data_IF_000852017209
#
_entry.id   IF_000852017209
#
_cell.length_a   1.000
_cell.length_b   1.000
_cell.length_c   1.000
_cell.angle_alpha   90.00
_cell.angle_beta   90.00
_cell.angle_gamma   90.00
#
_symmetry.space_group_name_H-M   'P 1'
#
loop_
_entity.id
_entity.type
_entity.pdbx_description
1 polymer ?
#
# COMPACT_ATOMS: atom_id res chain seq x y z
N UNK A 1 -58.58 -3.41 -89.16
CA UNK A 1 -57.99 -4.13 -90.26
C UNK A 1 -56.98 -5.38 -89.07
N UNK A 2 -57.04 -6.79 -89.36
CA UNK A 2 -56.26 -7.80 -89.11
C UNK A 2 -55.10 -7.83 -88.12
N UNK A 3 -55.65 -8.74 -87.23
CA UNK A 3 -55.37 -10.16 -86.90
C UNK A 3 -54.55 -10.69 -87.42
N UNK A 4 -53.28 -11.31 -86.54
CA UNK A 4 -52.99 -12.92 -86.33
C UNK A 4 -52.89 -13.78 -85.03
N UNK A 5 -53.40 -14.66 -84.69
CA UNK A 5 -53.68 -15.63 -83.65
C UNK A 5 -52.20 -16.44 -84.12
N UNK A 6 -51.86 -17.34 -82.95
CA UNK A 6 -52.04 -18.95 -83.09
C UNK A 6 -50.16 -19.11 -82.76
N UNK A 7 -49.67 -20.41 -81.81
CA UNK A 7 -50.21 -21.70 -80.81
C UNK A 7 -49.11 -21.68 -79.90
N UNK A 8 -50.25 -21.96 -78.79
CA UNK A 8 -49.66 -23.28 -77.59
C UNK A 8 -49.44 -24.69 -78.63
N UNK A 9 -48.45 -25.11 -77.86
CA UNK A 9 -48.78 -26.78 -78.26
C UNK A 9 -47.10 -27.95 -77.62
N UNK A 10 -47.14 -28.33 -76.14
CA UNK A 10 -46.96 -29.32 -75.13
C UNK A 10 -45.34 -29.32 -75.10
N UNK A 11 -44.55 -29.17 -74.23
CA UNK A 11 -44.48 -29.87 -72.91
C UNK A 11 -44.13 -31.17 -73.20
N UNK A 12 -42.80 -31.51 -73.22
CA UNK A 12 -42.33 -32.69 -72.66
C UNK A 12 -41.25 -32.63 -71.36
N UNK A 13 -41.64 -33.09 -70.41
CA UNK A 13 -41.21 -32.85 -68.93
C UNK A 13 -39.62 -33.80 -69.35
N UNK A 14 -38.53 -33.67 -68.41
CA UNK A 14 -37.72 -33.82 -67.43
C UNK A 14 -36.17 -33.31 -67.28
N UNK A 15 -35.77 -33.71 -66.35
CA UNK A 15 -35.78 -33.31 -64.68
C UNK A 15 -35.71 -31.87 -64.56
N UNK A 16 -35.85 -31.78 -63.42
CA UNK A 16 -35.34 -30.60 -62.53
C UNK A 16 -33.80 -30.08 -62.41
N UNK A 17 -32.83 -29.52 -63.02
CA UNK A 17 -31.64 -29.32 -62.41
C UNK A 17 -31.53 -28.51 -61.45
N UNK A 18 -31.73 -29.50 -60.48
CA UNK A 18 -31.56 -28.81 -58.80
C UNK A 18 -30.27 -27.47 -59.02
N UNK A 19 -31.03 -26.20 -59.17
CA UNK A 19 -29.84 -25.27 -58.89
C UNK A 19 -29.81 -25.42 -57.59
N UNK A 20 -29.14 -26.05 -56.85
CA UNK A 20 -28.18 -26.01 -55.20
C UNK A 20 -28.19 -24.26 -55.17
N UNK A 21 -29.16 -23.59 -55.54
CA UNK A 21 -29.21 -22.32 -54.68
C UNK A 21 -28.70 -23.37 -53.23
N UNK A 22 -27.19 -23.13 -52.52
CA UNK A 22 -27.24 -22.59 -51.29
C UNK A 22 -28.16 -21.74 -50.69
N UNK A 23 -29.13 -22.11 -49.95
CA UNK A 23 -29.93 -21.13 -49.36
C UNK A 23 -28.70 -21.03 -48.37
N UNK A 24 -27.93 -19.64 -48.29
CA UNK A 24 -27.21 -19.52 -47.18
C UNK A 24 -28.41 -18.86 -46.40
N UNK A 25 -28.54 -19.29 -45.78
CA UNK A 25 -29.76 -19.39 -44.34
C UNK A 25 -29.48 -18.10 -43.88
N UNK A 26 -29.44 -16.53 -44.70
CA UNK A 26 -29.48 -15.72 -44.25
C UNK A 26 -30.78 -14.83 -43.47
N UNK A 27 -30.37 -14.74 -42.54
CA UNK A 27 -31.74 -14.24 -41.88
C UNK A 27 -31.44 -12.51 -42.37
N UNK A 28 -32.26 -12.21 -42.34
CA UNK A 28 -33.20 -10.92 -43.09
C UNK A 28 -31.76 -9.83 -43.12
N UNK A 29 -31.08 -9.74 -44.24
CA UNK A 29 -30.19 -8.30 -44.00
C UNK A 29 -31.14 -6.82 -44.84
N UNK A 30 -31.00 -5.96 -43.77
CA UNK A 30 -31.91 -4.83 -44.10
C UNK A 30 -30.68 -3.39 -44.70
N UNK A 31 -29.47 -3.42 -45.64
CA UNK A 31 -28.98 -2.18 -46.12
C UNK A 31 -29.97 -1.11 -46.34
N UNK A 32 -30.09 -0.05 -45.45
CA UNK A 32 -30.31 1.04 -45.54
C UNK A 32 -29.22 1.85 -45.30
N UNK A 33 -28.49 2.11 -46.70
CA UNK A 33 -27.48 3.39 -47.30
C UNK A 33 -28.00 4.62 -47.49
N UNK A 34 -28.00 5.03 -46.96
CA UNK A 34 -28.47 6.44 -46.78
C UNK A 34 -29.37 6.79 -46.99
N UNK A 35 -30.52 7.42 -45.97
CA UNK A 35 -31.58 8.73 -46.14
C UNK A 35 -31.02 9.78 -46.07
N UNK A 36 -31.43 10.98 -46.80
CA UNK A 36 -30.70 12.32 -47.18
C UNK A 36 -30.66 13.15 -45.61
N UNK A 37 -31.11 12.44 -44.46
CA UNK A 37 -31.28 13.15 -43.21
C UNK A 37 -31.09 12.17 -42.05
N UNK A 38 -30.32 10.63 -42.49
CA UNK A 38 -30.32 9.99 -41.56
C UNK A 38 -29.19 9.94 -40.65
N UNK A 39 -29.03 10.12 -39.46
CA UNK A 39 -27.78 10.16 -38.36
C UNK A 39 -26.85 8.76 -38.23
N UNK A 40 -27.46 8.20 -39.58
CA UNK A 40 -26.79 6.84 -39.30
C UNK A 40 -26.69 6.22 -40.77
N UNK A 41 -26.38 5.24 -41.34
CA UNK A 41 -26.62 4.13 -41.99
C UNK A 41 -26.21 2.81 -41.76
N UNK A 42 -26.55 1.74 -41.35
CA UNK A 42 -26.22 0.28 -41.26
C UNK A 42 -26.57 -0.66 -41.83
N UNK A 43 -25.91 -1.97 -41.64
CA UNK A 43 -26.13 -3.11 -41.88
C UNK A 43 -26.69 -4.62 -40.93
N UNK A 44 -27.75 -4.61 -40.88
CA UNK A 44 -28.22 -5.34 -39.43
C UNK A 44 -28.85 -7.08 -40.17
N UNK A 45 -28.90 -7.41 -39.18
CA UNK A 45 -28.91 -9.17 -39.15
C UNK A 45 -29.96 -8.94 -38.58
N UNK A 46 -31.11 -10.36 -38.98
CA UNK A 46 -32.63 -10.54 -38.00
C UNK A 46 -33.07 -11.70 -38.56
N UNK A 47 -34.36 -12.19 -37.23
CA UNK A 47 -35.64 -13.00 -38.26
C UNK A 47 -36.08 -12.47 -39.49
N UNK A 48 -36.56 -10.89 -38.85
CA UNK A 48 -37.36 -10.22 -40.01
C UNK A 48 -36.96 -8.92 -40.06
N UNK A 49 -37.69 -7.80 -40.48
CA UNK A 49 -37.46 -6.72 -40.74
C UNK A 49 -37.87 -5.66 -39.12
N UNK A 50 -38.65 -6.39 -38.16
CA UNK A 50 -38.89 -5.89 -36.91
C UNK A 50 -38.36 -6.25 -35.63
N UNK A 51 -37.41 -7.61 -36.07
CA UNK A 51 -37.02 -8.18 -35.18
C UNK A 51 -35.29 -8.86 -35.39
N UNK A 52 -34.11 -7.78 -35.10
CA UNK A 52 -32.78 -7.71 -35.04
C UNK A 52 -31.88 -8.62 -34.00
N UNK A 53 -31.00 -9.19 -34.88
CA UNK A 53 -30.23 -9.47 -33.19
C UNK A 53 -28.65 -8.64 -33.30
N UNK A 54 -28.43 -8.21 -34.41
CA UNK A 54 -27.36 -7.56 -34.59
C UNK A 54 -26.87 -6.76 -35.67
N UNK A 55 -25.49 -6.18 -35.80
CA UNK A 55 -25.28 -5.11 -36.81
C UNK A 55 -23.96 -4.16 -36.95
N UNK A 56 -23.63 -3.79 -37.87
CA UNK A 56 -22.56 -2.70 -38.06
C UNK A 56 -23.48 -1.50 -38.65
N UNK A 57 -23.01 -0.39 -37.88
CA UNK A 57 -23.38 0.87 -38.37
C UNK A 57 -22.60 1.87 -38.07
N UNK A 58 -22.48 2.80 -39.16
CA UNK A 58 -22.17 3.66 -39.35
C UNK A 58 -22.64 5.18 -38.40
N UNK A 59 -22.27 5.86 -37.42
CA UNK A 59 -22.57 7.17 -37.17
C UNK A 59 -22.13 8.17 -37.31
N UNK A 60 -23.45 8.50 -38.59
CA UNK A 60 -22.92 10.15 -39.12
C UNK A 60 -22.83 11.38 -38.23
N UNK A 61 -23.53 11.53 -37.26
CA UNK A 61 -23.74 12.25 -36.46
C UNK A 61 -24.06 12.44 -34.76
N UNK A 62 -24.84 11.03 -34.57
CA UNK A 62 -25.48 11.28 -33.45
C UNK A 62 -24.53 10.86 -31.62
N UNK A 63 -24.46 12.37 -31.16
CA UNK A 63 -23.83 12.23 -30.24
C UNK A 63 -24.29 10.68 -28.78
N UNK A 64 -24.92 10.00 -29.21
CA UNK A 64 -25.46 8.35 -28.06
C UNK A 64 -24.75 7.63 -28.24
N UNK A 65 -24.04 7.68 -29.97
CA UNK A 65 -23.12 6.34 -30.35
C UNK A 65 -21.68 6.74 -30.82
N UNK A 66 -21.27 8.26 -30.18
CA UNK A 66 -20.15 8.97 -30.19
C UNK A 66 -20.00 9.75 -31.07
N UNK A 67 -18.57 10.85 -31.57
CA UNK A 67 -19.26 12.06 -31.76
C UNK A 67 -19.26 12.50 -33.65
N UNK A 68 -19.62 11.28 -34.03
CA UNK A 68 -19.70 10.95 -35.67
C UNK A 68 -18.31 10.08 -36.44
N UNK A 69 -18.66 9.92 -37.50
CA UNK A 69 -18.01 9.31 -38.17
C UNK A 69 -17.65 7.71 -37.72
N UNK A 70 -18.09 7.44 -36.74
CA UNK A 70 -17.76 6.40 -35.94
C UNK A 70 -18.57 4.82 -36.76
N UNK A 71 -18.04 4.29 -36.12
CA UNK A 71 -18.36 2.71 -36.73
C UNK A 71 -18.69 1.79 -35.27
N UNK A 72 -19.86 1.16 -35.30
CA UNK A 72 -20.88 0.71 -34.36
C UNK A 72 -20.87 -0.61 -34.69
N UNK A 73 -20.49 -1.22 -33.84
CA UNK A 73 -21.31 -2.93 -33.82
C UNK A 73 -22.44 -2.73 -32.82
N UNK A 74 -23.65 -3.45 -33.07
CA UNK A 74 -24.67 -3.90 -33.01
C UNK A 74 -24.91 -4.82 -31.70
N UNK A 75 -25.23 -5.52 -30.84
CA UNK A 75 -25.93 -6.37 -29.98
C UNK A 75 -27.55 -6.39 -29.71
N UNK A 76 -28.40 -6.64 -30.05
CA UNK A 76 -29.80 -6.71 -29.40
C UNK A 76 -29.89 -7.45 -27.89
N UNK A 77 -30.11 -6.93 -26.84
CA UNK A 77 -30.29 -8.05 -26.08
C UNK A 77 -29.57 -9.73 -25.89
N UNK A 78 -28.05 -9.41 -26.46
CA UNK A 78 -27.43 -10.85 -26.81
C UNK A 78 -26.11 -10.80 -26.15
N UNK A 79 -25.19 -10.86 -25.70
CA UNK A 79 -23.75 -11.16 -25.93
C UNK A 79 -22.91 -10.85 -27.43
N UNK A 80 -22.16 -9.69 -27.44
CA UNK A 80 -21.26 -9.89 -28.33
C UNK A 80 -19.61 -10.61 -28.80
N UNK A 81 -20.01 -11.58 -29.10
CA UNK A 81 -18.92 -12.65 -28.80
C UNK A 81 -17.80 -12.69 -29.69
N UNK A 82 -16.25 -12.31 -29.24
CA UNK A 82 -16.32 -12.96 -30.57
C UNK A 82 -14.73 -14.01 -29.94
N UNK A 83 -15.42 -15.04 -30.96
CA UNK A 83 -14.57 -16.06 -30.47
C UNK A 83 -14.08 -16.80 -31.65
N UNK A 84 -12.55 -16.71 -31.38
CA UNK A 84 -11.39 -17.08 -32.70
C UNK A 84 -11.55 -18.49 -32.31
N UNK A 85 -12.02 -19.52 -31.90
CA UNK A 85 -11.85 -21.11 -31.86
C UNK A 85 -10.52 -21.49 -31.23
N UNK A 86 -9.32 -20.86 -31.05
CA UNK A 86 -8.22 -20.96 -30.83
C UNK A 86 -7.60 -19.47 -29.61
N UNK A 87 -6.02 -19.96 -30.22
CA UNK A 87 -5.29 -18.68 -29.61
C UNK A 87 -5.32 -17.02 -30.02
N UNK A 88 -6.81 -17.22 -30.48
CA UNK A 88 -6.80 -15.52 -31.18
C UNK A 88 -6.88 -14.77 -30.04
N UNK A 89 -5.89 -13.41 -30.43
CA UNK A 89 -6.13 -12.09 -29.35
C UNK A 89 -7.31 -10.98 -30.22
N UNK A 90 -8.09 -10.48 -29.16
CA UNK A 90 -8.41 -9.34 -29.15
C UNK A 90 -7.53 -7.94 -29.48
N UNK A 91 -6.92 -7.65 -30.64
CA UNK A 91 -6.32 -6.65 -30.34
C UNK A 91 -6.86 -5.56 -31.18
N UNK A 92 -6.38 -3.93 -29.96
CA UNK A 92 -7.23 -2.62 -30.76
C UNK A 92 -6.04 -1.88 -30.88
N UNK A 93 -5.64 -1.24 -32.24
CA UNK A 93 -4.59 -0.28 -32.34
C UNK A 93 -4.74 1.30 -32.96
N UNK A 94 -5.49 1.54 -31.41
CA UNK A 94 -5.98 3.49 -31.76
C UNK A 94 -4.96 4.31 -32.37
N UNK A 95 -5.42 4.67 -33.64
CA UNK A 95 -4.40 5.54 -34.30
C UNK A 95 -4.18 7.04 -33.41
N UNK A 96 -3.42 7.31 -33.61
CA UNK A 96 -2.51 8.44 -32.76
C UNK A 96 -2.77 8.83 -31.57
N UNK A 97 -2.38 7.69 -30.85
CA UNK A 97 -2.96 7.29 -29.42
C UNK A 97 -4.34 7.68 -28.19
N UNK A 98 -5.00 7.03 -29.30
CA UNK A 98 -6.42 7.05 -28.68
C UNK A 98 -6.51 5.94 -27.55
N UNK A 99 -7.75 6.24 -26.85
CA UNK A 99 -7.49 5.16 -25.62
C UNK A 99 -9.15 4.24 -26.03
N UNK A 100 -8.88 3.34 -24.90
CA UNK A 100 -9.82 2.34 -24.82
C UNK A 100 -10.72 2.54 -23.07
N UNK A 101 -11.87 2.79 -23.93
CA UNK A 101 -13.09 2.62 -22.78
C UNK A 101 -13.93 1.71 -22.11
N UNK A 102 -14.00 1.11 -21.19
CA UNK A 102 -15.11 0.11 -21.10
C UNK A 102 -15.67 0.55 -19.88
N UNK A 103 -17.64 1.24 -20.23
CA UNK A 103 -18.24 1.53 -19.19
C UNK A 103 -17.99 3.30 -19.45
N UNK A 104 -17.63 3.27 -20.56
CA UNK A 104 -17.66 5.04 -20.55
C UNK A 104 -17.12 5.44 -22.08
N UNK A 105 -17.42 6.69 -22.88
CA UNK A 105 -17.53 7.52 -23.52
C UNK A 105 -16.15 8.48 -23.40
N UNK A 106 -15.96 8.45 -22.51
CA UNK A 106 -14.29 9.67 -22.40
C UNK A 106 -13.27 8.72 -21.56
N UNK A 107 -12.53 8.22 -22.33
CA UNK A 107 -11.33 7.58 -21.60
C UNK A 107 -10.34 8.21 -20.90
N UNK A 108 -9.85 8.37 -20.15
CA UNK A 108 -8.78 9.33 -19.32
C UNK A 108 -7.25 8.68 -19.35
N UNK A 109 -7.48 7.33 -19.75
CA UNK A 109 -6.23 6.40 -19.98
C UNK A 109 -6.21 5.56 -20.90
N UNK A 110 -5.02 4.61 -21.00
CA UNK A 110 -5.13 3.76 -22.59
C UNK A 110 -5.91 3.12 -21.97
N UNK A 111 -6.75 2.32 -21.38
CA UNK A 111 -7.81 1.25 -20.58
C UNK A 111 -8.29 1.85 -19.31
N UNK A 112 -9.49 2.34 -19.76
CA UNK A 112 -10.08 3.12 -18.65
C UNK A 112 -11.20 1.99 -18.64
N UNK A 113 -11.62 1.49 -17.51
CA UNK A 113 -12.88 0.43 -16.98
C UNK A 113 -13.15 1.07 -16.23
N UNK A 114 -14.95 1.55 -16.44
CA UNK A 114 -15.93 1.97 -15.64
C UNK A 114 -16.83 1.07 -15.09
N UNK A 115 -17.22 1.12 -14.20
CA UNK A 115 -18.46 0.32 -13.97
C UNK A 115 -19.78 0.78 -14.27
N UNK A 116 -20.51 0.16 -15.05
CA UNK A 116 -22.28 0.60 -15.31
C UNK A 116 -22.86 -0.29 -15.26
N UNK A 117 -23.24 -0.50 -13.18
CA UNK A 117 -24.06 -0.75 -12.48
C UNK A 117 -24.73 0.41 -11.71
N UNK A 118 -26.15 0.56 -12.03
CA UNK A 118 -26.70 0.77 -11.47
C UNK A 118 -27.73 -0.17 -10.55
N UNK A 119 -26.53 -0.53 -9.60
CA UNK A 119 -27.35 -2.13 -8.41
C UNK A 119 -27.87 -1.04 -7.13
N UNK A 120 -28.96 0.32 -7.12
CA UNK A 120 -29.50 0.96 -6.36
C UNK A 120 -28.79 0.96 -4.60
N UNK A 121 -27.33 1.02 -5.25
CA UNK A 121 -26.34 1.89 -4.38
C UNK A 121 -25.76 3.23 -4.64
N UNK A 122 -26.45 4.28 -3.71
CA UNK A 122 -26.11 5.57 -4.52
C UNK A 122 -25.07 5.96 -4.93
N UNK A 123 -24.50 7.03 -5.54
CA UNK A 123 -23.68 7.84 -6.25
C UNK A 123 -22.26 7.58 -6.20
N UNK A 124 -21.77 6.76 -5.74
CA UNK A 124 -19.99 6.65 -5.28
C UNK A 124 -19.83 5.89 -6.67
N UNK A 125 -19.13 6.35 -7.55
CA UNK A 125 -18.28 6.00 -8.79
C UNK A 125 -17.13 5.41 -8.35
N UNK A 126 -17.40 3.73 -8.59
CA UNK A 126 -16.41 3.14 -8.27
C UNK A 126 -15.60 2.61 -9.27
N UNK A 127 -14.41 2.84 -9.99
CA UNK A 127 -13.15 2.77 -10.32
C UNK A 127 -13.12 1.22 -10.70
N UNK A 128 -12.98 0.20 -11.70
CA UNK A 128 -12.61 -0.95 -11.31
C UNK A 128 -11.46 -1.38 -11.70
N UNK A 129 -10.79 -0.63 -12.93
CA UNK A 129 -9.32 -0.66 -12.63
C UNK A 129 -9.08 0.42 -13.91
N UNK A 130 -8.24 1.37 -13.59
CA UNK A 130 -7.39 2.73 -14.61
C UNK A 130 -6.07 1.96 -14.74
N UNK A 131 -6.00 1.62 -15.84
CA UNK A 131 -3.96 1.18 -15.91
C UNK A 131 -3.31 2.00 -16.67
N UNK A 132 -3.23 2.66 -16.20
CA UNK A 132 -2.33 3.72 -16.53
C UNK A 132 -1.15 3.74 -17.26
N UNK A 133 -0.93 4.29 -18.35
CA UNK A 133 0.54 4.59 -19.08
C UNK A 133 1.33 5.68 -18.76
N UNK A 134 1.07 6.35 -17.61
CA UNK A 134 2.10 7.67 -17.50
C UNK A 134 2.58 7.71 -16.04
N UNK A 135 3.43 9.17 -15.59
CA UNK A 135 3.44 9.04 -14.39
C UNK A 135 2.49 9.08 -12.80
N UNK A 136 2.64 8.76 -12.01
CA UNK A 136 1.31 9.37 -10.99
C UNK A 136 0.17 8.73 -11.49
N UNK A 137 0.08 7.70 -12.04
CA UNK A 137 -1.28 7.31 -12.20
C UNK A 137 -1.50 5.89 -11.41
N UNK A 138 -2.92 6.26 -11.05
CA UNK A 138 -3.79 5.66 -9.90
C UNK A 138 -4.34 4.25 -10.39
N UNK A 139 -4.41 3.14 -9.44
CA UNK A 139 -5.08 2.31 -9.66
C UNK A 139 -6.22 2.10 -8.41
N UNK A 140 -7.74 2.98 -8.12
CA UNK A 140 -8.20 2.59 -6.76
C UNK A 140 -9.01 1.38 -7.06
N UNK A 141 -9.28 1.04 -5.61
CA UNK A 141 -9.82 -0.30 -4.84
C UNK A 141 -11.26 0.66 -4.54
N UNK A 142 -12.40 0.34 -5.14
CA UNK A 142 -13.71 1.26 -4.69
C UNK A 142 -13.81 2.27 -5.30
N UNK A 143 -14.30 3.34 -4.23
CA UNK A 143 -14.76 4.87 -4.74
C UNK A 143 -13.69 5.95 -5.12
N UNK A 144 -14.16 6.78 -6.06
CA UNK A 144 -13.01 7.88 -5.40
C UNK A 144 -12.46 8.20 -4.21
N UNK A 145 -13.03 7.88 -3.22
CA UNK A 145 -12.25 8.41 -2.01
C UNK A 145 -11.79 7.02 -1.24
N UNK A 146 -11.66 5.52 -2.00
CA UNK A 146 -11.27 4.79 -1.56
C UNK A 146 -9.88 4.28 -1.73
N UNK A 147 -9.56 3.08 -1.23
CA UNK A 147 -7.90 2.96 -1.18
C UNK A 147 -7.50 2.39 -2.60
N UNK A 148 -5.93 3.38 -2.80
CA UNK A 148 -5.22 3.57 -4.13
C UNK A 148 -3.81 2.63 -4.27
N UNK A 149 -3.55 2.37 -4.85
CA UNK A 149 -2.05 1.48 -4.87
C UNK A 149 -1.91 2.38 -6.59
N UNK A 150 -0.56 2.17 -6.22
CA UNK A 150 0.40 3.32 -7.31
C UNK A 150 1.88 2.99 -7.31
N UNK A 151 2.81 3.53 -8.36
CA UNK A 151 4.22 3.17 -8.38
C UNK A 151 4.54 4.60 -8.01
N UNK A 152 5.31 4.70 -6.89
CA UNK A 152 5.95 5.84 -7.27
C UNK A 152 7.93 6.26 -7.88
N UNK A 153 8.19 7.71 -7.68
CA UNK A 153 9.16 7.94 -8.77
C UNK A 153 10.26 7.06 -8.57
N UNK A 154 10.53 6.18 -7.40
CA UNK A 154 11.58 5.59 -7.05
C UNK A 154 10.53 4.08 -7.07
N UNK A 155 10.21 3.83 -8.15
CA UNK A 155 9.65 2.43 -8.49
C UNK A 155 9.32 1.76 -7.30
N UNK A 156 8.95 2.19 -6.02
CA UNK A 156 8.24 1.74 -5.15
C UNK A 156 6.91 1.08 -5.14
N UNK A 157 6.13 0.44 -4.37
CA UNK A 157 4.83 0.27 -4.53
C UNK A 157 4.14 1.50 -3.24
N UNK A 158 3.16 2.02 -3.53
CA UNK A 158 2.38 2.48 -2.17
C UNK A 158 0.76 2.39 -2.17
N UNK A 159 0.57 2.06 -1.13
CA UNK A 159 -1.06 1.65 -0.78
C UNK A 159 -1.78 2.51 0.27
N UNK A 160 -2.44 3.94 -0.05
CA UNK A 160 -3.19 5.11 0.23
C UNK A 160 -4.14 4.42 0.67
N UNK A 161 -4.50 4.56 2.14
CA UNK A 161 -6.11 4.47 2.84
C UNK A 161 -6.74 5.85 2.16
N UNK A 162 -8.04 5.96 2.39
CA UNK A 162 -9.17 6.55 1.64
C UNK A 162 -8.52 8.10 2.30
N UNK A 163 -9.37 9.09 1.52
CA UNK A 163 -9.38 10.95 1.88
C UNK A 163 -10.29 10.94 2.86
N UNK A 164 -9.40 11.37 3.91
CA UNK A 164 -10.70 12.65 4.94
C UNK A 164 -10.79 13.49 4.58
N UNK A 165 -12.07 14.49 4.17
CA UNK A 165 -12.57 15.27 3.33
C UNK A 165 -12.10 16.39 3.12
N UNK A 166 -10.90 16.70 4.12
CA UNK A 166 -10.04 17.76 4.06
C UNK A 166 -8.75 17.33 2.74
N UNK A 167 -8.42 16.73 2.05
CA UNK A 167 -7.02 15.51 1.44
C UNK A 167 -6.10 15.23 2.23
N UNK A 168 -6.24 15.09 3.42
CA UNK A 168 -5.73 14.32 4.18
C UNK A 168 -5.20 13.13 4.19
N UNK A 169 -4.39 12.26 3.74
CA UNK A 169 -4.14 10.96 3.86
C UNK A 169 -4.40 10.31 4.97
N UNK A 170 -5.69 9.07 5.10
CA UNK A 170 -6.15 8.92 6.80
C UNK A 170 -5.31 7.54 6.88
N UNK A 171 -3.85 7.41 6.91
CA UNK A 171 -3.28 6.39 6.57
C UNK A 171 -2.97 5.36 5.68
N UNK A 172 -1.80 4.67 5.56
CA UNK A 172 -1.30 4.10 4.36
C UNK A 172 -0.48 2.85 4.79
N UNK A 173 0.44 2.12 3.79
CA UNK A 173 1.68 0.96 4.08
C UNK A 173 2.30 1.61 3.09
N UNK A 174 3.22 1.96 2.83
CA UNK A 174 4.33 2.49 1.76
C UNK A 174 5.37 1.26 1.91
N UNK A 175 5.65 0.54 0.71
CA UNK A 175 6.71 -0.63 0.57
C UNK A 175 7.65 -0.10 -0.26
N UNK A 176 8.43 0.85 -0.12
CA UNK A 176 9.47 1.03 -0.89
C UNK A 176 10.84 0.62 -1.08
N UNK A 177 11.06 0.44 -2.49
CA UNK A 177 12.76 -0.03 -2.65
C UNK A 177 14.00 0.11 -3.34
N UNK A 178 14.04 1.68 -2.98
CA UNK A 178 15.15 2.36 -3.31
C UNK A 178 15.68 2.91 -2.16
N UNK A 179 17.11 2.74 -1.76
CA UNK A 179 17.66 2.96 -0.54
C UNK A 179 17.37 2.83 0.83
N UNK A 180 17.22 1.74 0.57
CA UNK A 180 16.60 1.10 2.14
C UNK A 180 15.49 1.15 2.52
N UNK A 181 14.56 0.41 2.88
CA UNK A 181 13.08 -0.18 2.71
C UNK A 181 11.85 0.82 3.97
N UNK A 182 11.71 1.72 4.01
CA UNK A 182 10.94 2.51 4.69
C UNK A 182 9.36 1.35 4.64
N UNK A 183 9.31 1.19 5.46
CA UNK A 183 7.30 0.35 5.87
C UNK A 183 6.66 1.51 7.00
N UNK A 184 6.64 2.43 6.81
CA UNK A 184 5.57 3.45 7.55
C UNK A 184 3.80 2.53 7.50
N UNK A 185 3.93 2.28 8.64
CA UNK A 185 2.19 2.09 9.06
C UNK A 185 1.43 3.16 9.63
N UNK A 186 1.07 3.94 9.00
CA UNK A 186 0.42 5.34 9.87
C UNK A 186 -0.65 5.50 9.76
N UNK A 187 -1.30 5.46 10.74
CA UNK A 187 -2.43 6.08 11.25
C UNK A 187 -2.39 7.55 11.57
N UNK A 188 -3.39 8.23 11.13
CA UNK A 188 -3.40 9.62 11.74
C UNK A 188 -2.73 10.00 13.48
N UNK A 189 -1.71 9.95 13.02
CA UNK A 189 -0.78 10.55 14.66
C UNK A 189 0.68 10.12 14.69
N UNK A 190 0.77 8.53 13.99
CA UNK A 190 1.95 7.75 13.63
C UNK A 190 2.81 7.06 15.01
N UNK A 191 2.43 6.00 14.62
CA UNK A 191 2.34 4.78 15.48
C UNK A 191 3.22 4.19 15.93
N UNK A 192 4.23 3.98 14.18
CA UNK A 192 5.56 3.36 14.46
C UNK A 192 5.73 3.51 13.05
N UNK A 193 7.40 4.48 13.08
CA UNK A 193 8.21 4.68 11.88
C UNK A 193 9.08 3.68 12.11
N UNK A 194 9.79 3.12 11.01
CA UNK A 194 11.08 2.42 10.59
C UNK A 194 11.55 3.15 9.51
N UNK A 195 12.66 4.08 9.66
CA UNK A 195 13.39 4.45 8.69
C UNK A 195 14.57 3.67 8.00
N UNK A 196 14.98 4.36 6.59
CA UNK A 196 15.78 3.46 5.62
C UNK A 196 16.99 3.90 6.26
N UNK A 197 18.00 2.43 5.88
CA UNK A 197 19.91 3.07 5.79
C UNK A 197 20.29 2.94 7.70
N UNK A 198 20.00 1.82 8.67
CA UNK A 198 20.73 2.29 9.88
C UNK A 198 19.69 2.98 10.73
N UNK A 199 18.12 3.05 10.42
CA UNK A 199 17.37 4.04 10.51
C UNK A 199 16.65 3.23 11.74
N UNK A 200 16.47 4.05 12.48
CA UNK A 200 15.59 4.47 13.93
C UNK A 200 14.30 3.63 13.95
N UNK A 201 14.35 2.92 14.85
CA UNK A 201 12.77 2.45 15.50
C UNK A 201 11.91 3.39 16.19
N UNK A 202 10.80 3.70 15.79
CA UNK A 202 10.40 5.33 16.56
C UNK A 202 8.85 5.56 17.14
N UNK A 203 8.66 5.49 17.83
CA UNK A 203 6.92 4.85 18.48
C UNK A 203 6.85 6.41 18.95
N UNK A 204 5.71 6.68 18.63
CA UNK A 204 5.23 7.93 19.03
C UNK A 204 6.06 9.51 19.11
N UNK A 205 7.34 9.15 18.14
CA UNK A 205 8.22 10.08 17.44
C UNK A 205 8.41 10.08 16.31
N UNK A 206 8.69 11.17 15.47
CA UNK A 206 9.56 11.29 14.43
C UNK A 206 11.04 11.53 14.70
N UNK A 207 11.44 11.74 15.99
CA UNK A 207 12.74 12.44 16.09
C UNK A 207 13.38 11.08 17.01
N UNK A 208 14.48 10.32 16.33
CA UNK A 208 15.29 9.37 17.08
C UNK A 208 16.41 10.01 17.84
N UNK A 209 16.83 11.21 18.01
CA UNK A 209 17.66 11.64 18.77
C UNK A 209 19.39 11.12 18.75
N UNK A 210 19.66 10.46 17.36
CA UNK A 210 20.71 9.31 16.93
C UNK A 210 20.76 8.18 17.74
N UNK A 211 19.48 7.85 18.52
CA UNK A 211 19.39 6.41 18.85
C UNK A 211 18.95 5.21 18.05
N UNK A 212 19.14 3.89 17.91
CA UNK A 212 18.52 3.27 17.11
C UNK A 212 17.23 3.04 17.38
N UNK A 213 16.24 2.68 18.61
CA UNK A 213 15.06 2.73 19.12
C UNK A 213 14.96 4.08 20.31
N UNK A 214 13.63 4.81 19.89
CA UNK A 214 13.11 5.44 20.82
C UNK A 214 11.73 6.18 20.79
N UNK A 215 11.38 5.71 21.70
CA UNK A 215 9.60 6.18 22.36
C UNK A 215 9.66 7.73 22.43
N UNK A 216 8.96 8.40 21.97
CA UNK A 216 7.99 9.60 22.33
C UNK A 216 7.33 9.24 23.74
N UNK A 217 7.34 8.84 24.43
CA UNK A 217 6.11 8.36 25.58
C UNK A 217 6.74 7.52 27.01
N UNK A 218 5.16 6.90 27.19
CA UNK A 218 5.87 5.97 28.53
C UNK A 218 5.45 4.27 28.10
N UNK A 219 6.57 3.31 28.42
CA UNK A 219 6.68 2.24 27.76
C UNK A 219 6.69 0.89 29.08
N UNK A 220 5.73 0.06 29.22
CA UNK A 220 5.96 -1.10 29.61
C UNK A 220 6.44 -2.23 29.33
N UNK A 221 7.18 -2.73 29.83
CA UNK A 221 7.57 -4.46 29.49
C UNK A 221 7.60 -5.46 30.61
N UNK A 222 6.80 -6.73 30.26
CA UNK A 222 7.01 -7.79 31.70
C UNK A 222 8.87 -7.93 31.86
N UNK A 223 9.49 -7.90 30.90
CA UNK A 223 10.80 -8.07 31.33
C UNK A 223 11.33 -7.06 30.31
N UNK A 224 12.58 -6.60 30.39
CA UNK A 224 13.81 -6.34 29.84
C UNK A 224 15.10 -6.56 29.58
N UNK A 225 16.19 -7.43 29.13
CA UNK A 225 17.32 -7.77 29.60
C UNK A 225 18.32 -7.32 28.84
N UNK A 226 18.87 -6.02 29.72
CA UNK A 226 20.26 -5.22 28.95
C UNK A 226 21.65 -6.00 28.92
N UNK A 227 22.36 -6.42 28.13
CA UNK A 227 23.24 -6.89 28.10
C UNK A 227 24.46 -6.27 27.18
N UNK A 228 25.10 -5.74 28.07
CA UNK A 228 26.30 -4.78 28.24
C UNK A 228 27.48 -5.48 27.72
N UNK A 229 28.78 -5.37 26.59
CA UNK A 229 29.61 -5.84 26.09
C UNK A 229 30.85 -5.77 27.44
N UNK A 230 30.38 -4.53 28.42
CA UNK A 230 31.63 -3.98 29.55
C UNK A 230 31.73 -4.97 30.62
N UNK A 231 32.40 -4.75 30.93
CA UNK A 231 32.54 -5.91 32.55
C UNK A 231 32.02 -5.51 33.88
N UNK A 232 31.43 -6.57 34.38
CA UNK A 232 30.33 -6.18 35.61
C UNK A 232 31.53 -5.96 36.13
N UNK A 233 31.16 -4.98 38.03
CA UNK A 233 32.15 -4.70 38.76
C UNK A 233 33.06 -5.68 39.32
N UNK A 234 32.93 -6.60 39.70
CA UNK A 234 33.33 -8.00 40.35
C UNK A 234 34.83 -7.83 40.55
N UNK A 235 36.13 -6.87 39.54
CA UNK A 235 36.98 -5.73 39.90
C UNK A 235 37.07 -5.24 41.67
N UNK A 236 36.06 -5.00 41.85
CA UNK A 236 36.11 -4.42 43.41
C UNK A 236 36.82 -5.19 44.31
N UNK A 237 36.41 -6.73 44.15
CA UNK A 237 37.15 -7.88 45.00
C UNK A 237 38.30 -8.20 44.89
N UNK A 238 39.01 -7.91 43.40
CA UNK A 238 40.76 -7.62 43.51
C UNK A 238 41.44 -7.44 44.48
N UNK A 239 42.48 -8.24 44.42
CA UNK A 239 43.15 -7.75 46.04
C UNK A 239 44.41 -6.31 45.46
N UNK A 240 44.34 -5.62 44.68
CA UNK A 240 44.65 -4.74 43.76
C UNK A 240 43.74 -3.53 43.55
N UNK A 241 42.56 -3.83 44.19
CA UNK A 241 41.72 -2.54 43.95
C UNK A 241 42.11 -2.00 45.07
N UNK A 242 41.89 -0.55 44.49
CA UNK A 242 41.87 0.78 45.36
C UNK A 242 40.73 0.88 46.04
N UNK A 243 40.51 0.45 47.27
CA UNK A 243 39.21 0.58 48.11
C UNK A 243 39.03 2.53 48.76
N UNK A 244 38.19 2.99 48.57
CA UNK A 244 38.26 4.44 48.55
C UNK A 244 37.88 4.49 50.04
N UNK A 245 38.88 5.19 51.17
CA UNK A 245 38.46 5.31 52.61
C UNK A 245 37.38 5.79 52.64
N UNK A 246 36.81 5.87 54.09
CA UNK A 246 35.11 6.67 54.76
C UNK A 246 35.75 8.18 54.25
N UNK A 247 36.78 8.70 54.76
CA UNK A 247 37.22 9.97 55.26
C UNK A 247 37.15 10.67 53.76
N UNK A 248 37.98 9.60 52.61
CA UNK A 248 37.72 10.20 51.42
C UNK A 248 36.45 10.67 50.54
N UNK A 249 35.95 9.25 51.05
CA UNK A 249 34.26 9.88 50.80
C UNK A 249 33.56 10.87 50.97
N UNK A 250 33.64 11.09 52.26
CA UNK A 250 33.32 11.83 53.21
C UNK A 250 33.19 13.10 52.64
N UNK A 251 34.84 13.33 52.52
CA UNK A 251 35.51 14.65 51.54
C UNK A 251 34.94 15.14 50.17
N UNK A 252 34.60 14.74 49.66
CA UNK A 252 33.95 13.84 48.53
C UNK A 252 32.58 14.32 48.02
N UNK A 253 31.81 14.11 48.99
CA UNK A 253 30.54 14.29 48.75
C UNK A 253 30.24 15.64 49.69
N UNK A 254 30.78 16.24 49.97
CA UNK A 254 30.92 17.39 50.92
C UNK A 254 31.37 18.38 49.73
N UNK A 255 32.06 18.36 48.81
CA UNK A 255 32.45 18.92 48.02
C UNK A 255 31.50 19.09 46.67
N UNK A 256 31.52 17.68 46.56
CA UNK A 256 30.35 17.78 45.08
C UNK A 256 28.74 16.80 45.23
N UNK A 257 28.22 16.83 46.54
CA UNK A 257 26.94 16.19 46.35
C UNK A 257 26.36 15.07 46.22
N UNK A 258 27.21 14.69 45.65
CA UNK A 258 27.10 13.28 45.15
C UNK A 258 28.74 12.11 45.15
N UNK A 259 27.87 10.88 45.33
CA UNK A 259 29.28 9.80 45.36
C UNK A 259 30.23 9.94 44.35
N UNK A 260 31.61 9.53 44.41
CA UNK A 260 32.51 9.01 43.56
C UNK A 260 31.95 8.05 42.36
N UNK A 261 32.02 8.11 41.29
CA UNK A 261 31.81 7.73 39.83
C UNK A 261 30.09 7.53 39.55
N UNK A 262 29.23 8.16 40.69
CA UNK A 262 27.76 8.16 40.45
C UNK A 262 27.48 9.66 39.60
N UNK A 263 26.84 10.09 38.63
CA UNK A 263 26.69 11.41 37.82
C UNK A 263 25.76 12.35 38.34
N UNK A 264 26.26 13.23 39.03
CA UNK A 264 25.06 14.49 39.21
C UNK A 264 23.67 14.38 38.70
N UNK A 265 23.38 14.87 39.59
CA UNK A 265 21.67 15.50 39.45
C UNK A 265 21.45 16.53 37.98
N UNK A 266 22.36 17.47 37.94
CA UNK A 266 22.85 18.15 36.83
C UNK A 266 22.94 17.48 35.26
N UNK A 267 24.09 16.48 35.36
CA UNK A 267 24.43 15.79 34.30
C UNK A 267 23.12 14.91 33.80
N UNK A 268 22.63 14.03 34.55
CA UNK A 268 21.17 13.41 34.47
C UNK A 268 20.04 14.13 33.93
N UNK A 269 19.77 15.65 34.42
CA UNK A 269 19.04 16.23 33.42
C UNK A 269 19.51 16.66 32.31
N UNK A 270 20.77 16.54 31.63
CA UNK A 270 20.77 16.88 30.49
C UNK A 270 21.29 16.32 29.77
N UNK A 271 21.80 14.61 30.05
CA UNK A 271 22.04 13.47 29.23
C UNK A 271 21.05 12.21 29.50
N UNK A 272 19.73 12.49 30.74
CA UNK A 272 19.17 11.17 31.13
C UNK A 272 20.17 10.67 31.35
N UNK A 273 19.27 8.80 31.85
CA UNK A 273 20.20 8.07 33.11
C UNK A 273 20.34 6.75 31.99
N UNK A 274 21.68 6.08 31.65
CA UNK A 274 21.92 5.41 30.85
C UNK A 274 21.84 3.99 31.94
N UNK A 275 20.59 3.27 31.92
CA UNK A 275 20.06 2.17 32.58
C UNK A 275 21.02 1.17 33.17
N UNK A 276 21.59 0.48 31.97
CA UNK A 276 22.58 -0.27 31.78
C UNK A 276 23.55 0.11 32.59
N UNK A 277 24.06 1.41 32.66
CA UNK A 277 25.79 1.90 33.09
C UNK A 277 25.20 2.04 34.73
N UNK A 278 24.17 2.66 35.16
CA UNK A 278 23.90 3.27 35.76
C UNK A 278 23.94 1.93 37.08
N UNK A 279 22.87 0.77 36.87
CA UNK A 279 22.64 -0.53 37.25
C UNK A 279 24.56 -1.35 37.70
N UNK A 280 25.32 -0.89 36.49
CA UNK A 280 26.89 -1.29 36.93
C UNK A 280 27.03 -0.61 37.92
N UNK A 281 27.04 0.90 38.05
CA UNK A 281 27.63 1.97 38.98
C UNK A 281 27.42 1.86 40.53
N UNK A 282 25.83 1.53 40.39
CA UNK A 282 25.17 0.62 41.45
C UNK A 282 25.63 -0.16 41.82
N UNK A 283 25.79 -1.45 41.46
CA UNK A 283 26.84 -2.52 41.94
C UNK A 283 28.01 -2.42 42.43
N UNK A 284 28.39 -1.78 41.85
CA UNK A 284 30.32 -1.43 42.23
C UNK A 284 30.10 -0.51 43.66
N UNK A 285 29.07 0.34 43.92
CA UNK A 285 28.87 0.82 45.07
C UNK A 285 28.61 0.03 46.32
N UNK A 286 27.82 -0.77 45.72
CA UNK A 286 27.15 -1.69 46.83
C UNK A 286 28.11 -2.94 47.15
N UNK A 287 29.44 -3.49 46.32
CA UNK A 287 29.93 -3.99 46.81
C UNK A 287 31.63 -2.98 47.67
N UNK A 288 31.80 -2.32 47.14
CA UNK A 288 32.53 -1.07 47.97
C UNK A 288 32.03 -0.86 48.92
N UNK A 289 30.42 -0.58 49.84
CA UNK A 289 30.34 -0.30 50.75
C UNK A 289 30.11 -1.93 51.68
N UNK A 290 29.76 -3.00 51.22
CA UNK A 290 29.76 -4.36 51.33
C UNK A 290 31.55 -4.53 51.93
N UNK A 291 32.28 -4.28 51.38
CA UNK A 291 34.00 -4.15 52.07
C UNK A 291 34.00 -3.28 53.09
N UNK A 292 33.23 -1.85 53.05
CA UNK A 292 33.74 -0.92 53.95
C UNK A 292 32.68 -1.30 55.49
N UNK A 293 32.14 -1.90 54.86
CA UNK A 293 31.10 -2.69 56.42
C UNK A 293 32.06 -4.35 56.87
N UNK A 294 32.35 -4.59 55.96
CA UNK A 294 33.20 -5.73 56.60
C UNK A 294 34.59 -4.92 57.61
N UNK A 295 35.48 -4.41 56.88
CA UNK A 295 36.29 -3.26 57.76
C UNK A 295 35.83 -3.04 58.90
N UNK A 296 34.51 -2.23 58.84
CA UNK A 296 34.15 -1.77 59.75
C UNK A 296 33.93 -2.47 60.91
N UNK A 297 32.94 -3.47 60.53
CA UNK A 297 33.01 -5.01 61.61
C UNK A 297 34.03 -5.04 62.32
N UNK A 298 35.20 -5.32 61.60
CA UNK A 298 36.49 -6.14 61.82
C UNK A 298 37.18 -5.04 63.02
N UNK A 299 36.98 -3.93 62.75
CA UNK A 299 37.18 -2.55 63.68
C UNK A 299 36.60 -2.93 65.25
N UNK A 300 35.00 -3.03 64.90
CA UNK A 300 34.37 -3.08 65.99
C UNK A 300 34.20 -4.10 66.87
N UNK A 301 35.00 -5.70 66.10
CA UNK A 301 35.66 -6.53 67.05
C UNK A 301 36.85 -5.96 67.80
N UNK A 302 37.66 -5.97 67.26
CA UNK A 302 39.20 -5.26 67.91
C UNK A 302 38.84 -4.31 68.89
N UNK A 303 38.20 -3.73 68.83
CA UNK A 303 38.02 -2.53 69.80
C UNK A 303 37.17 -3.40 70.87
N UNK A 304 36.37 -4.45 70.67
CA UNK A 304 35.58 -4.88 71.76
C UNK A 304 36.48 -5.71 72.69
N UNK A 305 36.94 -6.14 72.20
CA UNK A 305 38.20 -7.33 72.71
C UNK A 305 38.94 -6.12 73.08
N UNK A 306 39.61 -4.89 72.92
CA UNK A 306 40.47 -4.20 73.79
C UNK A 306 39.66 -3.49 75.15
N UNK A 307 38.48 -3.55 74.62
CA UNK A 307 37.76 -2.83 75.86
C UNK A 307 37.34 -4.37 76.99
N UNK A 308 37.07 -5.27 76.40
CA UNK A 308 37.15 -6.67 77.26
C UNK A 308 38.90 -6.84 78.33
N UNK A 309 39.42 -6.71 77.56
CA UNK A 309 40.95 -7.00 78.03
C UNK A 309 41.13 -5.58 79.25
N UNK A 310 40.66 -4.75 78.65
CA UNK A 310 40.89 -2.97 80.08
C UNK A 310 40.06 -3.36 81.26
N UNK A 311 38.83 -4.03 80.63
CA UNK A 311 37.60 -4.49 82.28
C UNK A 311 38.35 -5.34 83.16
N UNK A 312 39.04 -6.11 82.66
CA UNK A 312 39.82 -7.44 83.02
C UNK A 312 40.96 -7.01 84.10
N UNK A 313 41.51 -5.91 84.02
CA UNK A 313 42.45 -5.53 85.09
C UNK A 313 41.44 -4.57 86.01
#
# INVERSE_FOLDING_TARGET
MKRILLSIGLLAALPMANVLAQTVNVGYLNPQLGQADARWDYLRFGADANNFFGGIMHNVSDWTQGNGDDVVMLSYGRDLVMNPGGTGNFIVFPYQGGLMGVGTKEPQAPLHVTKNIDDGHGTGFRVAAILGNAWNHFTYFGGLEGARIRGDQSGGMMIEGGYGGNNTPVGGVLINQISDGVVQIAGGGGDVYLAPNGGSVTVGTFDAKGYDFAVGGVMVAEEVVIKQEGHWPDYVFASDYALPTLSEIKTYVEAHNHLPGVPSAAEVAETGIPVGEMNKILLEKVEELTLLLIEQGEKVEELQAEIEQLKGE
#
